data_IF_021548183884
#
_entry.id   IF_021548183884
#
_cell.length_a   1.000
_cell.length_b   1.000
_cell.length_c   1.000
_cell.angle_alpha   90.00
_cell.angle_beta   90.00
_cell.angle_gamma   90.00
#
_symmetry.space_group_name_H-M   'P 1'
#
loop_
_entity.id
_entity.type
_entity.pdbx_description
1 polymer ?
#
# COMPACT_ATOMS: atom_id res chain seq x y z
N UNK A 1 -7.11 -18.67 -2.04
CA UNK A 1 -6.75 -17.15 -1.21
C UNK A 1 -5.42 -17.28 -0.69
N UNK A 2 -4.54 -16.11 -1.09
CA UNK A 2 -2.90 -16.64 -0.67
C UNK A 2 -3.22 -15.90 1.04
N UNK A 3 -2.14 -16.64 1.93
CA UNK A 3 -2.46 -15.67 3.12
C UNK A 3 -2.38 -14.77 3.07
N UNK A 4 -1.25 -13.95 1.86
CA UNK A 4 -1.19 -12.29 1.97
C UNK A 4 -2.43 -11.67 1.47
N UNK A 5 -3.38 -11.85 0.76
CA UNK A 5 -4.23 -11.39 0.33
C UNK A 5 -5.33 -11.06 1.39
N UNK A 6 -5.41 -11.86 2.60
CA UNK A 6 -5.74 -11.63 3.65
C UNK A 6 -5.67 -10.47 4.10
N UNK A 7 -4.11 -9.85 4.58
CA UNK A 7 -3.66 -9.17 4.97
C UNK A 7 -4.25 -7.96 4.47
N UNK A 8 -4.29 -7.40 3.09
CA UNK A 8 -4.75 -6.43 2.62
C UNK A 8 -6.25 -6.29 3.28
N UNK A 9 -7.35 -7.18 3.67
CA UNK A 9 -8.29 -7.39 3.17
C UNK A 9 -8.50 -6.72 5.04
N UNK A 10 -7.95 -7.45 5.78
CA UNK A 10 -7.87 -6.97 7.03
C UNK A 10 -7.64 -5.80 7.59
N UNK A 11 -6.85 -4.89 6.73
CA UNK A 11 -6.46 -3.69 7.30
C UNK A 11 -7.44 -2.76 6.42
N UNK A 12 -7.68 -2.93 5.20
CA UNK A 12 -8.94 -2.46 5.11
C UNK A 12 -10.22 -2.33 5.94
N UNK A 13 -10.72 -3.09 6.18
CA UNK A 13 -11.92 -3.44 6.89
C UNK A 13 -11.44 -2.63 8.78
N UNK A 14 -10.15 -2.78 8.80
CA UNK A 14 -9.59 -1.91 10.29
C UNK A 14 -9.68 -0.32 10.18
N UNK A 15 -9.64 0.04 9.02
CA UNK A 15 -9.78 1.46 8.54
C UNK A 15 -11.24 2.06 8.34
N UNK A 16 -11.72 1.19 7.82
CA UNK A 16 -13.24 1.33 7.75
C UNK A 16 -13.44 1.41 9.03
N UNK A 17 -13.54 0.72 10.06
CA UNK A 17 -14.19 0.59 11.34
C UNK A 17 -13.77 1.96 12.11
N UNK A 18 -12.22 1.81 11.80
CA UNK A 18 -11.32 3.20 12.54
C UNK A 18 -12.34 4.52 12.12
N UNK A 19 -12.58 4.97 10.78
CA UNK A 19 -13.67 5.47 10.53
C UNK A 19 -14.96 5.80 10.61
N UNK A 20 -15.59 5.05 10.70
CA UNK A 20 -16.66 5.16 11.13
C UNK A 20 -17.04 5.55 12.97
N UNK A 21 -15.88 5.09 13.76
CA UNK A 21 -15.76 5.19 14.80
C UNK A 21 -15.05 7.17 15.20
N UNK A 22 -14.87 7.47 13.99
CA UNK A 22 -14.07 8.45 13.82
C UNK A 22 -12.90 8.98 15.12
N UNK A 23 -12.06 7.47 14.57
CA UNK A 23 -10.77 7.72 15.18
C UNK A 23 -9.59 8.13 14.22
N UNK A 24 -8.72 8.52 14.87
CA UNK A 24 -7.57 9.35 14.15
C UNK A 24 -6.68 8.14 14.17
N UNK A 25 -6.28 7.37 14.46
CA UNK A 25 -5.25 6.17 14.79
C UNK A 25 -5.53 4.92 14.74
N UNK A 26 -5.57 3.78 14.01
CA UNK A 26 -5.53 2.35 14.58
C UNK A 26 -4.85 1.66 14.41
N UNK A 27 -4.09 0.25 15.60
CA UNK A 27 -2.81 -0.63 15.88
C UNK A 27 -3.21 -1.16 14.42
N UNK A 28 -2.09 -1.49 13.35
CA UNK A 28 -2.33 -2.64 12.60
C UNK A 28 -1.19 -3.90 12.89
N UNK A 29 -1.41 -4.83 13.00
CA UNK A 29 -0.25 -6.05 13.09
C UNK A 29 0.83 -5.59 12.10
N UNK A 30 1.76 -6.34 12.48
CA UNK A 30 3.66 -5.94 12.22
C UNK A 30 3.20 -6.61 10.60
N UNK A 31 2.59 -7.91 10.86
CA UNK A 31 2.91 -9.00 9.67
C UNK A 31 2.18 -7.95 8.25
N UNK A 32 1.01 -7.57 8.57
CA UNK A 32 0.30 -6.74 7.91
C UNK A 32 0.77 -5.59 7.31
N UNK A 33 1.64 -4.78 7.97
CA UNK A 33 2.13 -3.51 7.63
C UNK A 33 3.32 -3.92 6.91
N UNK A 34 4.19 -4.98 7.22
CA UNK A 34 4.96 -5.27 6.33
C UNK A 34 4.56 -6.09 4.39
N UNK A 35 3.45 -6.71 4.65
CA UNK A 35 2.89 -6.94 3.25
C UNK A 35 2.71 -5.51 2.40
N UNK A 36 1.63 -4.61 3.37
CA UNK A 36 1.85 -3.46 2.57
C UNK A 36 3.21 -2.43 2.45
N UNK A 37 3.85 -2.71 2.75
CA UNK A 37 4.81 -2.11 2.77
C UNK A 37 5.33 -2.72 1.16
N UNK A 38 5.56 -3.76 1.43
CA UNK A 38 6.39 -4.44 -0.15
C UNK A 38 5.81 -4.06 -1.18
N UNK A 39 4.24 -4.27 -0.68
CA UNK A 39 3.43 -3.57 -1.94
C UNK A 39 3.24 -1.96 -2.38
N UNK A 40 3.25 -1.40 -1.61
CA UNK A 40 4.02 -0.29 -1.85
C UNK A 40 5.33 0.13 -2.52
N UNK A 41 6.16 -0.52 -1.93
CA UNK A 41 7.47 -0.11 -2.73
C UNK A 41 7.36 -0.70 -3.91
N UNK A 42 7.29 -2.17 -3.96
CA UNK A 42 6.89 -2.35 -5.82
C UNK A 42 6.15 -1.16 -6.54
N UNK A 43 5.39 -0.64 -6.18
CA UNK A 43 4.63 0.17 -6.95
C UNK A 43 5.38 1.34 -7.18
N UNK A 44 5.70 1.89 -6.24
CA UNK A 44 6.71 2.83 -6.15
C UNK A 44 8.23 3.16 -7.22
N UNK A 45 8.60 1.17 -7.31
CA UNK A 45 9.50 1.19 -7.93
C UNK A 45 9.22 1.37 -9.36
N UNK A 46 8.09 0.34 -9.64
CA UNK A 46 7.59 0.60 -10.90
C UNK A 46 7.19 2.26 -11.46
N UNK A 47 6.32 2.92 -10.49
CA UNK A 47 6.43 4.28 -10.95
C UNK A 47 7.53 5.08 -11.55
N UNK A 48 8.66 4.84 -10.78
CA UNK A 48 10.25 5.39 -11.03
C UNK A 48 10.66 5.03 -12.60
N UNK A 49 10.38 3.72 -12.63
CA UNK A 49 10.58 2.76 -14.01
C UNK A 49 9.76 3.90 -15.02
N UNK A 50 8.39 4.31 -14.66
CA UNK A 50 7.75 5.08 -15.99
C UNK A 50 7.98 6.49 -16.11
N UNK A 51 8.88 6.72 -14.80
CA UNK A 51 9.31 8.18 -14.88
C UNK A 51 9.96 8.70 -15.75
N UNK A 52 11.28 7.82 -15.96
CA UNK A 52 12.19 7.84 -16.93
C UNK A 52 12.13 7.94 -18.07
N UNK A 53 11.10 7.10 -18.84
CA UNK A 53 10.56 6.70 -20.14
C UNK A 53 9.90 7.75 -20.78
N UNK A 54 9.52 8.88 -20.04
CA UNK A 54 8.85 10.14 -20.86
C UNK A 54 10.00 11.40 -20.72
N UNK A 55 11.42 11.67 -20.08
CA UNK A 55 11.94 12.30 -20.88
C UNK A 55 12.35 12.55 -23.01
N UNK A 56 11.92 13.56 -23.07
CA UNK A 56 12.40 13.45 -24.51
C UNK A 56 13.65 13.86 -24.86
N UNK A 57 14.37 13.07 -25.88
CA UNK A 57 15.70 13.71 -26.39
C UNK A 57 15.16 15.03 -26.39
N UNK A 58 15.46 16.46 -25.82
CA UNK A 58 15.70 17.53 -26.99
C UNK A 58 16.75 17.64 -27.36
N UNK A 59 16.89 17.31 -28.74
CA UNK A 59 17.86 17.69 -29.76
C UNK A 59 18.05 19.08 -29.69
#
# INVERSE_FOLDING_TARGET
MKPDDLSFERVQRLVERAENLRMQSAAVPVKDLRILLDVCEIAFAQRTMSDIKTEPEVN
#
